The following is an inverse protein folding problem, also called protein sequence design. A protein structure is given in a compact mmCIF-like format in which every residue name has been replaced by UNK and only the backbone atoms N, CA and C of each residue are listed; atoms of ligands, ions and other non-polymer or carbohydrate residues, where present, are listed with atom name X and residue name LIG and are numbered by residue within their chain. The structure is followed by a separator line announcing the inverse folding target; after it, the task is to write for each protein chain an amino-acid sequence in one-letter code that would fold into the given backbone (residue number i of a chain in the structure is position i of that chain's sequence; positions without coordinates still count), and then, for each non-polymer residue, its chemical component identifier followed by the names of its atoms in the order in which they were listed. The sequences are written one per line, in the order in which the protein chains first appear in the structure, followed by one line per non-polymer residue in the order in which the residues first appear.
data_IF_061653761658
#
_entry.id   IF_061653761658
#
_cell.length_a   1.000
_cell.length_b   1.000
_cell.length_c   1.000
_cell.angle_alpha   90.00
_cell.angle_beta   90.00
_cell.angle_gamma   90.00
#
_symmetry.space_group_name_H-M   'P 1'
#
loop_
_entity.id
_entity.type
_entity.pdbx_description
1 polymer ?
#
# COMPACT_ATOMS: atom_id res chain seq x y z
N UNK A 1 0.28 -3.49 15.94
CA UNK A 1 0.08 -3.73 14.96
C UNK A 1 0.54 -2.49 14.05
N UNK A 2 0.95 -2.76 12.12
CA UNK A 2 1.80 -1.96 11.50
C UNK A 2 0.87 -2.04 10.19
N UNK A 3 0.70 -1.00 9.25
CA UNK A 3 0.48 -0.80 8.07
C UNK A 3 1.96 -1.02 7.44
N UNK A 4 1.70 -2.22 6.06
CA UNK A 4 2.67 -2.79 5.38
C UNK A 4 2.39 -1.90 4.32
N UNK A 5 2.75 -1.33 3.25
CA UNK A 5 2.53 -0.42 2.07
C UNK A 5 3.35 -0.94 0.64
N UNK A 6 2.93 -1.49 -0.65
CA UNK A 6 3.61 -1.89 -1.21
C UNK A 6 3.54 -1.50 -2.27
N UNK A 7 4.53 -0.85 -3.26
CA UNK A 7 4.35 -0.31 -4.71
C UNK A 7 3.43 -1.58 -5.44
N UNK A 8 2.29 -1.42 -6.21
CA UNK A 8 1.82 -2.70 -7.69
C UNK A 8 3.23 -3.19 -8.59
N UNK A 9 3.34 -1.83 -9.31
CA UNK A 9 4.45 -2.35 -9.95
C UNK A 9 6.17 -2.24 -8.96
N UNK A 10 5.86 -3.61 -8.22
CA UNK A 10 7.10 -3.81 -7.08
C UNK A 10 8.23 -3.85 -7.52
N UNK A 11 9.66 -3.98 -7.48
CA UNK A 11 10.87 -3.62 -7.78
C UNK A 11 10.91 -4.46 -8.53
N UNK A 12 11.64 -4.52 -9.99
CA UNK A 12 11.80 -4.92 -10.48
C UNK A 12 13.35 -5.60 -10.59
N UNK A 13 13.14 -6.77 -11.35
CA UNK A 13 14.62 -7.78 -11.09
C UNK A 13 15.89 -6.57 -11.02
N UNK A 14 16.14 -5.84 -12.01
CA UNK A 14 17.34 -4.98 -11.97
C UNK A 14 17.61 -4.77 -10.31
N UNK A 15 16.00 -3.88 -9.64
CA UNK A 15 15.99 -3.38 -8.44
C UNK A 15 16.25 -3.91 -7.53
N UNK A 16 15.96 -5.34 -7.64
CA UNK A 16 16.04 -6.46 -6.26
C UNK A 16 17.63 -6.46 -6.30
N UNK A 17 18.07 -6.75 -7.33
CA UNK A 17 19.45 -7.29 -7.62
C UNK A 17 20.17 -5.68 -6.95
N UNK A 18 19.66 -4.61 -6.73
CA UNK A 18 20.48 -3.20 -6.50
C UNK A 18 20.03 -3.40 -5.03
N UNK A 19 19.28 -3.39 -4.56
CA UNK A 19 18.98 -3.50 -3.29
C UNK A 19 19.89 -4.73 -2.51
N UNK A 20 19.94 -6.06 -3.20
CA UNK A 20 21.03 -7.25 -2.72
C UNK A 20 22.46 -6.29 -2.52
N UNK A 21 22.67 -5.75 -3.80
CA UNK A 21 24.19 -5.38 -3.65
C UNK A 21 24.27 -4.32 -2.76
N UNK A 22 23.24 -3.31 -2.38
CA UNK A 22 23.96 -2.08 -1.58
C UNK A 22 23.13 -2.73 -0.14
N UNK A 23 23.02 -4.24 0.42
CA UNK A 23 22.93 -4.77 1.58
C UNK A 23 24.09 -5.17 1.77
N UNK A 24 24.50 -5.84 0.40
CA UNK A 24 26.46 -6.68 0.90
C UNK A 24 27.47 -5.10 1.07
N UNK A 25 27.14 -3.94 0.20
CA UNK A 25 27.63 -2.94 0.79
C UNK A 25 27.36 -2.03 1.95
N UNK A 26 26.46 -2.45 2.43
CA UNK A 26 26.05 -1.46 3.76
C UNK A 26 26.63 -2.67 4.52
N UNK A 27 26.79 -4.05 4.56
CA UNK A 27 27.52 -4.66 5.50
C UNK A 27 29.13 -4.50 5.65
N UNK A 28 29.85 -4.07 4.33
CA UNK A 28 30.87 -4.38 4.11
C UNK A 28 31.49 -2.26 4.82
N UNK A 29 30.46 -2.06 4.52
CA UNK A 29 30.85 0.10 4.95
C UNK A 29 30.15 -0.30 6.78
N UNK A 30 29.69 -0.89 7.23
CA UNK A 30 29.42 -1.17 8.37
C UNK A 30 30.87 -1.68 9.39
N UNK A 31 31.31 -2.76 8.65
CA UNK A 31 32.61 -3.09 8.86
C UNK A 31 33.82 -2.58 8.81
N UNK A 32 33.91 -1.66 7.82
CA UNK A 32 35.04 -0.47 7.95
C UNK A 32 34.89 0.82 8.00
N UNK A 33 33.73 1.62 8.79
CA UNK A 33 33.68 2.58 9.31
C UNK A 33 33.56 3.51 8.40
N UNK A 34 33.38 3.47 6.81
CA UNK A 34 32.91 4.10 5.86
C UNK A 34 31.79 3.69 4.49
N UNK A 35 31.06 5.24 3.91
CA UNK A 35 30.29 5.24 3.19
C UNK A 35 28.86 4.37 3.81
N UNK A 36 28.59 4.41 4.95
CA UNK A 36 27.24 4.19 5.85
C UNK A 36 25.79 4.72 5.01
N UNK A 37 26.08 6.33 4.83
CA UNK A 37 25.36 6.98 4.81
C UNK A 37 25.03 6.76 3.29
N UNK A 38 25.98 6.39 2.26
CA UNK A 38 25.81 6.60 0.40
C UNK A 38 24.97 5.30 0.39
N UNK A 39 25.30 3.82 1.12
CA UNK A 39 24.98 2.95 1.15
C UNK A 39 23.33 2.59 1.59
N UNK A 40 22.87 3.56 2.75
CA UNK A 40 21.74 3.57 3.07
C UNK A 40 20.68 4.59 2.12
N UNK A 41 21.57 5.61 1.68
CA UNK A 41 20.44 6.29 0.57
C UNK A 41 20.46 5.70 -0.47
N UNK A 42 21.27 4.61 -1.30
CA UNK A 42 20.94 3.28 -2.62
C UNK A 42 20.31 2.45 -2.30
N UNK A 43 20.46 1.64 -0.43
CA UNK A 43 18.90 1.35 0.07
C UNK A 43 18.20 1.49 -0.19
N UNK A 44 17.66 3.01 0.40
CA UNK A 44 16.64 3.65 0.31
C UNK A 44 15.51 4.59 -0.88
N UNK A 45 16.74 4.09 -1.84
CA UNK A 45 16.17 4.32 -3.10
C UNK A 45 15.55 2.60 -4.00
N UNK A 46 16.20 1.99 -3.92
CA UNK A 46 15.94 0.24 -4.15
C UNK A 46 15.13 -0.15 -3.03
N UNK A 47 14.38 0.03 -1.98
CA UNK A 47 13.67 0.02 -1.37
C UNK A 47 12.04 0.59 -1.33
N UNK A 48 12.21 1.66 -2.07
CA UNK A 48 10.69 2.50 -2.40
C UNK A 48 9.77 1.75 -3.08
N UNK A 49 9.75 0.44 -3.14
CA UNK A 49 8.61 -0.47 -3.18
C UNK A 49 7.67 -0.24 -2.10
N UNK A 50 8.49 -0.31 -0.92
CA UNK A 50 7.79 -0.51 0.57
C UNK A 50 7.85 0.43 1.49
N UNK A 51 6.73 0.53 2.34
CA UNK A 51 6.82 1.61 3.21
C UNK A 51 6.06 1.07 4.17
N UNK A 52 6.46 1.40 5.67
CA UNK A 52 5.80 1.04 6.90
C UNK A 52 6.07 1.70 8.04
N UNK A 53 4.35 2.47 8.12
CA UNK A 53 4.08 2.78 9.57
C UNK A 53 3.35 2.14 10.18
N UNK A 54 4.06 2.73 12.04
CA UNK A 54 3.73 1.82 13.16
C UNK A 54 1.75 2.36 13.17
N UNK A 55 0.96 2.03 14.01
CA UNK A 55 0.00 2.22 13.87
C UNK A 55 -0.43 3.62 14.57
N UNK A 56 0.48 4.10 15.29
CA UNK A 56 0.53 5.55 15.82
C UNK A 56 0.95 7.06 14.76
N UNK A 57 2.13 6.15 13.91
CA UNK A 57 2.57 6.93 12.73
C UNK A 57 1.49 7.04 11.39
N UNK A 58 0.63 6.13 11.28
CA UNK A 58 -0.45 5.62 10.57
C UNK A 58 -1.61 6.99 11.35
N UNK A 59 -1.93 6.88 12.12
CA UNK A 59 -2.85 8.10 12.89
C UNK A 59 -2.13 9.17 12.60
N UNK A 60 -1.34 9.81 12.83
CA UNK A 60 -0.64 10.90 12.92
C UNK A 60 -0.56 11.16 10.92
N UNK A 61 0.37 10.39 10.21
CA UNK A 61 0.24 10.59 8.63
C UNK A 61 -1.41 10.91 7.94
N UNK A 62 -2.40 10.58 8.34
CA UNK A 62 -3.99 10.81 8.13
C UNK A 62 -4.45 11.64 8.77
N UNK A 63 -3.78 12.25 9.75
CA UNK A 63 -4.69 13.82 10.58
C UNK A 63 -3.93 14.82 9.66
N UNK A 64 -2.68 14.69 9.47
CA UNK A 64 -1.72 15.46 8.72
C UNK A 64 -2.83 15.64 7.16
N UNK A 65 -2.31 14.12 6.61
CA UNK A 65 -3.13 14.13 5.40
C UNK A 65 -4.42 14.90 5.58
N UNK A 66 -5.39 14.96 5.96
CA UNK A 66 -6.40 15.45 6.23
C UNK A 66 -6.19 16.74 6.34
N UNK A 67 -5.59 17.50 7.32
CA UNK A 67 -5.31 18.97 7.35
C UNK A 67 -4.39 19.55 6.02
N UNK A 68 -3.97 18.55 5.05
CA UNK A 68 -3.38 19.27 3.63
C UNK A 68 -4.72 18.80 2.32
N UNK A 69 -5.63 18.27 3.05
CA UNK A 69 -6.74 18.00 1.86
C UNK A 69 -6.81 17.12 0.88
N UNK A 70 -5.55 16.10 1.84
CA UNK A 70 -4.96 14.80 0.21
C UNK A 70 -6.45 14.00 0.58
N UNK A 71 -7.17 13.73 1.69
CA UNK A 71 -8.13 12.67 1.71
C UNK A 71 -9.25 12.96 1.52
N UNK A 72 -9.86 11.92 1.27
CA UNK A 72 -11.52 12.07 1.17
C UNK A 72 -12.17 10.67 2.46
N UNK A 73 -13.55 11.43 2.83
CA UNK A 73 -14.25 10.62 4.05
C UNK A 73 -15.46 10.36 2.95
N UNK A 74 -14.79 9.21 1.64
CA UNK A 74 -16.49 8.40 1.72
C UNK A 74 -16.66 7.20 2.06
N UNK A 75 -18.01 6.92 2.11
CA UNK A 75 -17.91 5.15 2.66
C UNK A 75 -17.08 4.33 2.14
N UNK A 76 -17.02 3.27 2.53
CA UNK A 76 -16.29 2.20 2.38
C UNK A 76 -17.16 0.89 1.21
N UNK A 77 -16.60 0.56 0.23
CA UNK A 77 -17.18 -0.62 -0.72
C UNK A 77 -17.82 -1.33 0.44
N UNK A 78 -18.83 -1.73 0.05
CA UNK A 78 -19.46 -3.30 0.15
C UNK A 78 -19.17 -4.69 0.31
N UNK A 79 -18.56 -5.33 1.20
CA UNK A 79 -17.56 -6.70 0.38
C UNK A 79 -18.88 -7.41 -0.11
N UNK A 80 -18.20 -8.75 -0.75
CA UNK A 80 -19.03 -9.77 -1.84
C UNK A 80 -19.42 -10.43 -0.20
N UNK A 81 -20.81 -11.26 -0.57
CA UNK A 81 -21.28 -12.38 0.33
C UNK A 81 -20.35 -13.65 0.02
N UNK A 82 -20.17 -14.30 0.83
CA UNK A 82 -19.56 -15.51 1.15
C UNK A 82 -19.95 -16.34 0.95
N UNK A 83 -21.13 -16.64 1.46
CA UNK A 83 -22.17 -17.29 1.65
C UNK A 83 -22.45 -18.47 0.56
N UNK A 84 -22.26 -18.58 -0.71
CA UNK A 84 -22.08 -19.59 -1.79
C UNK A 84 -20.56 -20.39 -1.73
N UNK A 85 -19.56 -19.13 -1.05
CA UNK A 85 -18.64 -20.33 -1.44
C UNK A 85 -18.49 -20.88 -0.19
N UNK A 86 -19.08 -20.41 1.33
CA UNK A 86 -19.22 -21.52 2.33
C UNK A 86 -20.09 -22.50 2.16
N UNK A 87 -20.99 -22.41 1.60
CA UNK A 87 -21.76 -23.24 0.95
C UNK A 87 -20.91 -24.50 0.04
N UNK A 88 -20.79 -24.01 -0.86
CA UNK A 88 -19.84 -25.28 -1.85
C UNK A 88 -18.48 -25.63 -0.99
N UNK A 89 -18.04 -25.25 -0.03
CA UNK A 89 -16.87 -25.77 0.78
C UNK A 89 -17.69 -26.91 1.79
N UNK A 90 -18.19 -26.27 2.20
CA UNK A 90 -19.07 -27.29 3.10
C UNK A 90 -19.44 -28.44 2.22
N UNK A 91 -20.04 -28.34 1.11
CA UNK A 91 -20.41 -29.91 0.15
C UNK A 91 -18.91 -30.36 -0.09
N UNK A 92 -18.36 -29.63 -0.54
CA UNK A 92 -16.50 -30.52 -0.57
C UNK A 92 -15.96 -31.36 0.59
N UNK A 93 -16.56 -30.92 1.76
CA UNK A 93 -15.58 -31.44 3.02
C UNK A 93 -16.58 -32.70 3.30
N UNK A 94 -18.16 -32.69 2.57
CA UNK A 94 -18.64 -34.02 3.25
C UNK A 94 -18.41 -34.93 1.87
N UNK A 95 -18.08 -34.29 0.63
CA UNK A 95 -18.19 -35.63 -0.48
C UNK A 95 -16.82 -35.22 -1.39
N UNK A 96 -15.91 -34.83 -0.78
CA UNK A 96 -14.23 -34.68 -1.62
C UNK A 96 -14.20 -35.25 -2.81
N UNK A 97 -14.47 -36.61 -3.16
CA UNK A 97 -14.03 -37.41 -4.10
C UNK A 97 -15.57 -36.84 -5.24
N UNK A 98 -16.31 -36.12 -5.01
CA UNK A 98 -17.24 -35.72 -5.95
C UNK A 98 -16.62 -34.54 -6.85
N UNK A 99 -16.62 -35.00 -8.03
CA UNK A 99 -15.67 -34.36 -8.96
C UNK A 99 -16.82 -32.87 -9.20
N UNK A 100 -18.04 -33.28 -9.20
CA UNK A 100 -19.09 -32.09 -9.64
C UNK A 100 -18.85 -30.88 -8.68
N UNK A 101 -19.03 -31.38 -7.15
CA UNK A 101 -19.09 -30.14 -5.71
C UNK A 101 -17.38 -30.23 -6.10
N UNK A 102 -15.99 -30.61 -6.87
CA UNK A 102 -15.25 -29.72 -6.58
C UNK A 102 -15.28 -28.66 -7.70
N UNK A 103 -15.61 -28.91 -8.51
CA UNK A 103 -16.16 -27.69 -9.63
C UNK A 103 -17.09 -26.54 -8.96
N UNK A 104 -18.16 -27.22 -8.34
CA UNK A 104 -18.58 -25.93 -7.99
C UNK A 104 -18.27 -24.81 -6.74
N UNK A 105 -17.41 -25.73 -5.84
CA UNK A 105 -16.12 -24.74 -5.08
C UNK A 105 -15.11 -23.78 -5.98
N UNK A 106 -14.43 -24.48 -6.94
CA UNK A 106 -13.75 -23.76 -7.51
C UNK A 106 -14.46 -22.35 -8.12
N UNK A 107 -15.24 -22.54 -8.81
CA UNK A 107 -15.86 -21.58 -9.61
C UNK A 107 -16.87 -20.83 -8.35
N UNK A 108 -17.40 -20.92 -6.95
CA UNK A 108 -17.60 -20.33 -6.51
C UNK A 108 -16.32 -19.13 -5.94
N UNK A 109 -15.63 -20.10 -5.37
CA UNK A 109 -13.79 -19.23 -5.32
C UNK A 109 -13.67 -18.17 -6.03
N UNK A 110 -13.53 -18.79 -7.32
CA UNK A 110 -13.06 -18.23 -7.95
C UNK A 110 -14.23 -16.44 -8.30
N UNK A 111 -15.48 -16.78 -8.34
CA UNK A 111 -16.27 -15.91 -8.10
C UNK A 111 -15.77 -14.43 -6.93
N UNK A 112 -15.84 -15.39 -5.56
CA UNK A 112 -15.97 -14.42 -4.63
C UNK A 112 -14.32 -14.02 -4.26
N UNK A 113 -13.34 -14.34 -5.05
CA UNK A 113 -11.90 -13.60 -5.10
C UNK A 113 -12.15 -12.95 -6.10
N UNK A 114 -12.54 -12.66 -7.28
CA UNK A 114 -13.28 -11.92 -8.45
C UNK A 114 -13.63 -10.52 -7.58
N UNK A 115 -14.91 -10.68 -7.05
CA UNK A 115 -15.47 -9.61 -6.19
C UNK A 115 -14.69 -8.89 -5.24
N UNK A 116 -14.10 -9.54 -4.52
CA UNK A 116 -13.27 -9.64 -2.94
C UNK A 116 -11.77 -8.59 -3.84
N UNK A 117 -11.09 -8.74 -4.98
CA UNK A 117 -10.32 -7.92 -6.13
C UNK A 117 -11.26 -6.73 -6.66
N UNK A 118 -11.92 -6.72 -6.64
CA UNK A 118 -12.60 -5.61 -7.87
C UNK A 118 -13.35 -4.76 -6.56
N UNK A 119 -13.70 -5.00 -4.75
CA UNK A 119 -13.59 -4.17 -4.27
C UNK A 119 -12.22 -3.40 -3.61
N UNK A 120 -11.15 -4.44 -3.55
CA UNK A 120 -10.11 -3.55 -3.30
C UNK A 120 -9.53 -2.76 -4.25
N UNK A 121 -9.89 -2.80 -5.58
CA UNK A 121 -8.80 -1.99 -6.74
C UNK A 121 -10.04 -1.05 -6.84
N UNK A 122 -11.10 -0.78 -6.19
CA UNK A 122 -12.04 0.32 -6.54
C UNK A 122 -10.98 1.52 -6.70
N UNK A 123 -11.62 2.52 -7.38
CA UNK A 123 -10.96 4.05 -7.64
C UNK A 123 -12.29 4.77 -7.79
N UNK A 124 -13.10 5.01 -7.03
CA UNK A 124 -14.66 6.24 -7.30
C UNK A 124 -14.27 7.55 -7.98
N UNK A 125 -12.92 8.30 -8.33
CA UNK A 125 -12.48 9.26 -8.03
C UNK A 125 -12.91 10.41 -7.78
N UNK A 126 -12.02 10.43 -6.49
CA UNK A 126 -11.97 11.68 -5.75
C UNK A 126 -11.08 12.64 -5.70
N UNK A 127 -10.62 13.60 -4.75
CA UNK A 127 -10.07 15.02 -5.08
C UNK A 127 -8.95 14.32 -4.13
N UNK A 128 -8.69 13.02 -3.66
CA UNK A 128 -7.82 12.70 -2.92
C UNK A 128 -7.53 11.21 -2.47
N UNK A 129 -7.30 10.39 -1.59
CA UNK A 129 -7.38 9.31 -1.23
C UNK A 129 -8.07 8.80 -0.47
N UNK A 130 -9.01 7.55 -0.77
CA UNK A 130 -10.30 7.68 0.17
C UNK A 130 -9.58 7.22 1.62
N UNK A 131 -10.39 8.06 2.82
CA UNK A 131 -9.73 7.36 3.61
C UNK A 131 -9.72 5.87 4.37
N UNK A 132 -10.62 5.33 3.96
CA UNK A 132 -11.05 3.88 4.95
C UNK A 132 -9.73 3.03 4.25
N UNK A 133 -9.33 3.72 3.05
CA UNK A 133 -8.26 2.58 2.50
C UNK A 133 -7.04 2.42 3.28
N UNK A 134 -6.92 3.89 4.23
CA UNK A 134 -5.95 3.97 5.21
C UNK A 134 -6.08 3.54 6.41
N UNK A 135 -7.56 3.13 6.94
CA UNK A 135 -7.28 2.79 8.35
C UNK A 135 -7.47 0.94 8.38
N UNK A 136 -7.30 0.30 7.52
CA UNK A 136 -7.12 -1.53 7.29
C UNK A 136 -6.05 -1.55 6.58
N UNK A 137 -5.86 -2.83 7.05
CA UNK A 137 -4.94 -3.86 6.17
C UNK A 137 -5.44 -4.46 5.46
N UNK A 138 -6.60 -4.34 4.83
CA UNK A 138 -7.43 -5.70 3.92
C UNK A 138 -6.72 -5.41 1.99
N UNK A 139 -5.47 -4.93 2.37
CA UNK A 139 -5.09 -4.63 0.86
C UNK A 139 -5.84 -4.23 -0.28
N UNK A 140 -6.28 -2.76 0.29
CA UNK A 140 -7.02 -1.71 -0.40
C UNK A 140 -5.49 -0.96 -1.90
N UNK A 141 -6.23 -1.31 -2.63
CA UNK A 141 -5.24 -0.43 -3.93
C UNK A 141 -5.22 1.12 -3.81
N UNK A 142 -4.70 2.22 -2.70
CA UNK A 142 -4.45 3.24 -3.67
C UNK A 142 -4.10 3.83 -4.97
N UNK A 143 -4.89 3.96 -5.52
CA UNK A 143 -4.52 4.52 -7.15
C UNK A 143 -3.76 5.43 -7.89
N UNK A 144 -3.16 5.26 -8.45
CA UNK A 144 -2.08 6.54 -9.22
C UNK A 144 -3.16 8.03 -9.23
N UNK A 145 -4.48 7.72 -9.58
CA UNK A 145 -5.44 9.27 -9.67
C UNK A 145 -5.32 9.63 -8.27
N UNK A 146 -5.54 8.56 -7.50
CA UNK A 146 -6.22 8.88 -6.17
C UNK A 146 -4.74 9.70 -5.50
N UNK A 147 -3.42 9.41 -5.22
CA UNK A 147 -2.07 9.70 -5.25
C UNK A 147 -2.03 10.95 -5.69
N UNK A 148 -2.28 11.29 -7.15
CA UNK A 148 -1.66 12.59 -7.82
C UNK A 148 -3.30 13.34 -7.46
N UNK A 149 -4.38 13.29 -7.06
CA UNK A 149 -4.99 13.95 -6.54
C UNK A 149 -4.63 14.70 -5.19
N UNK A 150 -4.40 13.65 -4.28
CA UNK A 150 -3.56 14.28 -3.16
C UNK A 150 -2.32 14.74 -2.53
N UNK A 151 -1.17 14.34 -3.39
CA UNK A 151 0.11 15.02 -3.85
C UNK A 151 -0.43 16.45 -4.54
N UNK A 152 -1.40 16.63 -5.35
CA UNK A 152 -1.66 18.05 -6.04
C UNK A 152 -2.39 18.88 -4.95
N UNK A 153 -3.27 18.80 -4.23
CA UNK A 153 -3.83 19.04 -2.86
C UNK A 153 -2.46 19.51 -1.70
N UNK A 154 -1.66 18.31 -1.66
CA UNK A 154 -0.59 19.09 -0.87
C UNK A 154 0.71 20.12 -1.35
N UNK A 155 0.44 20.06 -2.44
CA UNK A 155 1.70 20.87 -3.40
C UNK A 155 0.63 21.84 -3.18
N UNK A 156 -0.31 22.39 -3.20
CA UNK A 156 -1.39 23.26 -2.93
C UNK A 156 -1.42 24.11 -1.88
N UNK A 157 -0.43 23.49 -0.62
CA UNK A 157 -0.55 24.24 0.63
C UNK A 157 0.52 25.33 0.77
N UNK A 158 0.54 26.35 1.61
CA UNK A 158 1.42 27.11 2.18
C UNK A 158 2.76 26.37 2.25
N UNK A 159 3.49 26.74 1.75
CA UNK A 159 4.86 26.36 1.86
C UNK A 159 5.51 26.08 3.87
N UNK A 160 5.05 27.46 4.44
CA UNK A 160 4.95 26.65 5.97
C UNK A 160 4.48 25.87 6.52
N UNK A 161 3.35 25.52 6.15
CA UNK A 161 2.52 24.22 6.77
C UNK A 161 3.33 23.27 6.33
N UNK A 162 3.89 23.01 4.87
CA UNK A 162 4.64 21.81 4.77
C UNK A 162 5.92 21.26 5.65
N UNK A 163 6.27 22.85 5.95
CA UNK A 163 7.55 23.13 6.44
C UNK A 163 7.91 22.38 7.76
N UNK A 164 6.65 22.96 8.50
CA UNK A 164 6.20 22.22 9.95
C UNK A 164 5.95 20.78 9.95
N UNK A 165 4.86 20.70 8.76
CA UNK A 165 4.66 19.28 8.95
C UNK A 165 6.24 18.07 9.09
N UNK A 166 7.08 18.41 8.39
CA UNK A 166 8.16 18.01 8.17
C UNK A 166 8.98 17.78 8.99
N UNK A 167 8.67 18.65 10.12
CA UNK A 167 9.52 19.24 11.62
C UNK A 167 9.26 18.49 12.65
N UNK A 168 7.12 18.46 12.51
CA UNK A 168 6.81 17.96 13.89
C UNK A 168 6.68 16.06 13.30
N UNK A 169 6.42 16.08 12.46
CA UNK A 169 6.15 14.64 11.75
C UNK A 169 7.65 13.74 10.93
N UNK A 170 8.74 13.25 11.68
CA UNK A 170 10.05 12.72 11.27
C UNK A 170 9.61 12.43 9.62
N UNK A 171 8.63 11.53 9.70
CA UNK A 171 8.28 10.38 8.57
C UNK A 171 7.92 10.95 7.30
N UNK A 172 7.32 12.33 7.49
CA UNK A 172 6.57 13.08 6.74
C UNK A 172 7.02 13.45 5.35
N UNK A 173 8.20 13.41 5.73
CA UNK A 173 8.99 13.31 4.11
C UNK A 173 9.49 12.62 3.19
N UNK A 174 9.44 11.34 4.06
CA UNK A 174 9.86 10.43 3.30
C UNK A 174 8.48 9.23 2.65
N UNK A 175 7.05 9.57 3.31
CA UNK A 175 6.15 9.31 2.92
C UNK A 175 5.63 10.26 1.94
N UNK A 176 5.53 11.91 1.15
CA UNK A 176 5.35 12.32 0.52
C UNK A 176 6.45 11.68 -0.96
N UNK A 177 7.74 10.85 -0.33
CA UNK A 177 8.35 11.00 -1.46
C UNK A 177 7.94 9.15 -1.92
N UNK A 178 7.73 8.37 -0.71
CA UNK A 178 6.93 7.11 -1.31
C UNK A 178 5.42 7.39 -2.12
N UNK A 179 4.91 8.54 -1.28
CA UNK A 179 3.68 8.41 -2.73
C UNK A 179 3.77 9.20 -3.79
N UNK A 180 5.09 9.68 -4.01
CA UNK A 180 5.37 10.52 -5.48
C UNK A 180 5.29 9.23 -6.06
N UNK A 181 6.16 8.04 -6.18
CA UNK A 181 7.28 7.27 -6.30
C UNK A 181 5.93 6.29 -6.75
N UNK A 182 4.79 5.86 -5.78
CA UNK A 182 3.73 4.85 -6.16
C UNK A 182 2.97 5.37 -7.06
N UNK A 183 2.70 6.44 -6.72
CA UNK A 183 1.76 7.42 -8.24
C UNK A 183 2.41 6.63 -9.89
N UNK A 184 3.65 6.78 -9.66
CA UNK A 184 4.40 6.11 -11.23
C UNK A 184 4.51 4.76 -11.15
N UNK A 185 3.97 4.00 -10.75
CA UNK A 185 4.21 2.41 -10.01
C UNK A 185 3.09 1.72 -10.01
N UNK A 186 1.83 2.14 -10.64
CA UNK A 186 0.39 1.66 -10.61
C UNK A 186 -0.01 1.84 -9.01
N UNK A 187 0.26 2.70 -8.24
CA UNK A 187 0.03 3.11 -6.77
C UNK A 187 0.99 2.09 -6.08
N UNK A 188 0.00 2.14 -4.75
CA UNK A 188 0.35 1.31 -3.72
C UNK A 188 -1.18 0.26 -2.76
N UNK A 189 -0.78 -1.09 -2.24
CA UNK A 189 -1.76 -1.41 -1.76
C UNK A 189 -0.92 -1.44 0.12
N UNK A 190 -2.27 -1.79 0.77
CA UNK A 190 -2.19 -1.68 2.43
C UNK A 190 -2.33 -2.96 2.86
N UNK A 191 -1.10 -3.48 3.62
CA UNK A 191 -1.21 -4.69 4.30
C UNK A 191 -0.54 -4.87 5.56
#
# INVERSE_FOLDING_TARGET
MGYDMYVEDGPGEAERIAVEEAHERLKQARATGTGVLEAYQRIDVATRSYYRFNVWDMGTARELMGAFGMLTFEDEPTWPDVAEYTEARAALEKEPDDEAVRQAEEAARARVSAAVEAVRTTDRGGPGIAHYKLCSNDAWLVSPREIEAALRAYAGAVSEDREEAGRDFGPWESWIQFLTQAQTRGGFRVC
#
